data_IF_088072349911
#
_entry.id   IF_088072349911
#
_cell.length_a   1.000
_cell.length_b   1.000
_cell.length_c   1.000
_cell.angle_alpha   90.00
_cell.angle_beta   90.00
_cell.angle_gamma   90.00
#
_symmetry.space_group_name_H-M   'P 1'
#
loop_
_entity.id
_entity.type
_entity.pdbx_description
1 polymer ?
#
# COMPACT_ATOMS: atom_id res chain seq x y z
N UNK A 1 5.87 -30.59 19.13
CA UNK A 1 6.83 -31.54 18.26
C UNK A 1 5.49 -32.81 17.65
N UNK A 2 5.66 -33.22 18.68
CA UNK A 2 5.07 -35.21 18.92
C UNK A 2 3.25 -34.90 18.13
N UNK A 3 2.61 -33.99 19.16
CA UNK A 3 1.09 -34.12 18.57
C UNK A 3 1.12 -33.46 17.07
N UNK A 4 2.01 -32.70 16.46
CA UNK A 4 1.73 -31.86 14.87
C UNK A 4 2.11 -33.15 13.63
N UNK A 5 2.85 -33.97 14.31
CA UNK A 5 3.15 -35.22 13.39
C UNK A 5 2.28 -36.09 13.09
N UNK A 6 1.95 -36.65 14.18
CA UNK A 6 0.54 -37.62 14.28
C UNK A 6 -0.84 -37.21 13.48
N UNK A 7 -1.31 -36.01 13.57
CA UNK A 7 -2.56 -35.48 12.76
C UNK A 7 -1.61 -34.87 11.21
N UNK A 8 -0.85 -35.33 10.97
CA UNK A 8 -0.26 -35.13 9.38
C UNK A 8 -0.53 -36.82 9.12
N UNK A 9 0.20 -37.51 9.91
CA UNK A 9 -0.04 -39.53 9.86
C UNK A 9 -1.16 -39.36 9.11
N UNK A 10 -2.28 -39.10 10.15
CA UNK A 10 -3.98 -39.68 10.09
C UNK A 10 -4.42 -39.08 8.62
N UNK A 11 -4.20 -37.98 8.32
CA UNK A 11 -5.07 -37.53 7.30
C UNK A 11 -4.29 -38.20 6.00
N UNK A 12 -3.20 -38.90 5.64
CA UNK A 12 -2.69 -39.86 4.54
C UNK A 12 -3.57 -41.22 4.81
N UNK A 13 -4.05 -41.46 5.28
CA UNK A 13 -4.40 -42.92 5.69
C UNK A 13 -5.89 -42.94 5.24
N UNK A 14 -6.83 -42.11 5.11
CA UNK A 14 -7.68 -42.40 4.51
C UNK A 14 -8.38 -41.80 3.05
N UNK A 15 -7.08 -41.87 2.27
CA UNK A 15 -7.37 -41.60 0.97
C UNK A 15 -6.88 -42.34 0.14
N UNK A 16 -6.79 -43.99 0.90
CA UNK A 16 -6.16 -44.73 0.29
C UNK A 16 -7.14 -45.93 -0.14
N UNK A 17 -8.66 -45.59 -0.46
CA UNK A 17 -9.38 -47.02 -0.92
C UNK A 17 -10.75 -45.92 -1.80
N UNK A 18 -10.08 -46.21 -3.02
CA UNK A 18 -10.67 -45.76 -4.45
C UNK A 18 -9.97 -46.59 -5.18
N UNK A 19 -10.25 -47.93 -5.74
CA UNK A 19 -10.13 -48.44 -6.70
C UNK A 19 -9.01 -48.08 -8.03
N UNK A 20 -8.21 -48.51 -8.26
CA UNK A 20 -6.97 -48.59 -9.13
C UNK A 20 -7.55 -50.11 -10.09
N UNK A 21 -8.05 -49.08 -11.06
CA UNK A 21 -8.55 -49.59 -12.72
C UNK A 21 -7.47 -48.63 -13.31
N UNK A 22 -6.33 -49.73 -14.26
CA UNK A 22 -5.15 -49.03 -14.80
C UNK A 22 -5.72 -48.61 -16.49
N UNK A 23 -5.32 -46.98 -16.27
CA UNK A 23 -4.47 -46.75 -17.67
C UNK A 23 -3.74 -46.08 -17.49
N UNK A 24 -2.48 -46.69 -18.10
CA UNK A 24 -1.40 -46.04 -18.61
C UNK A 24 -1.51 -44.64 -19.15
N UNK A 25 -1.85 -43.40 -18.25
CA UNK A 25 -2.22 -42.32 -18.76
C UNK A 25 -0.67 -41.71 -18.93
N UNK A 26 -0.18 -41.59 -20.36
CA UNK A 26 0.96 -40.59 -21.31
C UNK A 26 0.50 -39.51 -20.35
N UNK A 27 1.37 -38.83 -19.51
CA UNK A 27 1.62 -37.49 -18.89
C UNK A 27 1.46 -36.75 -19.91
N UNK A 28 0.35 -36.18 -20.78
CA UNK A 28 0.57 -34.99 -21.35
C UNK A 28 0.72 -34.06 -20.57
N UNK A 29 1.56 -32.75 -20.46
CA UNK A 29 1.93 -31.96 -20.28
C UNK A 29 0.45 -31.26 -20.52
N UNK A 30 -0.41 -30.39 -19.54
CA UNK A 30 -1.51 -29.45 -19.97
C UNK A 30 -0.69 -29.29 -20.18
N UNK A 31 -1.64 -29.06 -21.87
CA UNK A 31 -0.84 -27.41 -22.75
C UNK A 31 -1.69 -26.10 -22.55
N UNK A 32 -2.20 -25.87 -21.21
CA UNK A 32 -3.04 -24.56 -20.89
C UNK A 32 -3.65 -24.88 -19.68
N UNK A 33 -3.98 -23.53 -19.28
CA UNK A 33 -4.83 -23.63 -18.03
C UNK A 33 -6.26 -23.66 -18.06
N UNK A 34 -7.19 -24.58 -17.04
CA UNK A 34 -8.79 -24.48 -17.22
C UNK A 34 -8.91 -23.70 -15.69
N UNK A 35 -9.99 -22.99 -15.58
CA UNK A 35 -10.25 -22.35 -14.59
C UNK A 35 -11.91 -22.51 -14.26
N UNK A 36 -12.43 -23.53 -13.33
CA UNK A 36 -13.76 -23.92 -13.32
C UNK A 36 -14.03 -22.88 -11.77
N UNK A 37 -15.27 -22.08 -11.71
CA UNK A 37 -16.05 -21.50 -10.90
C UNK A 37 -17.40 -21.84 -10.26
N UNK A 38 -17.55 -22.30 -9.16
CA UNK A 38 -18.85 -22.67 -8.91
C UNK A 38 -19.07 -22.09 -7.57
N UNK A 39 -19.46 -20.64 -7.62
CA UNK A 39 -19.69 -19.92 -6.39
C UNK A 39 -21.13 -20.05 -5.74
N UNK A 40 -22.04 -20.87 -6.85
CA UNK A 40 -23.33 -21.08 -6.24
C UNK A 40 -24.28 -19.71 -6.39
N UNK A 41 -25.77 -19.74 -5.93
CA UNK A 41 -26.78 -18.69 -5.88
C UNK A 41 -27.47 -18.18 -7.30
N UNK A 42 -27.62 -17.06 -7.54
CA UNK A 42 -27.83 -16.55 -8.32
C UNK A 42 -27.45 -16.00 -8.81
N UNK A 43 -26.18 -15.80 -8.85
CA UNK A 43 -25.25 -14.71 -8.94
C UNK A 43 -24.69 -14.92 -10.84
N UNK A 44 -24.87 -13.92 -11.39
CA UNK A 44 -24.47 -13.72 -12.76
C UNK A 44 -24.04 -12.53 -13.59
N UNK A 45 -23.48 -12.44 -14.65
CA UNK A 45 -23.14 -11.20 -15.79
C UNK A 45 -21.37 -11.60 -15.92
N UNK A 46 -20.76 -11.00 -16.85
CA UNK A 46 -19.78 -10.82 -17.41
C UNK A 46 -18.56 -10.91 -16.56
N UNK A 47 -17.98 -12.19 -16.84
CA UNK A 47 -16.45 -11.81 -16.23
C UNK A 47 -15.42 -11.65 -17.06
N UNK A 48 -14.14 -11.12 -16.70
CA UNK A 48 -12.63 -11.10 -16.97
C UNK A 48 -11.79 -11.29 -16.76
N UNK A 49 -10.92 -12.36 -17.22
CA UNK A 49 -9.82 -13.00 -16.51
C UNK A 49 -8.30 -12.10 -17.29
N UNK A 50 -7.63 -11.67 -16.50
CA UNK A 50 -6.60 -10.58 -16.95
C UNK A 50 -5.25 -10.74 -16.31
N UNK A 51 -4.19 -10.37 -16.65
CA UNK A 51 -3.04 -10.22 -16.26
C UNK A 51 -2.47 -8.60 -15.73
N UNK A 52 -2.04 -8.31 -14.75
CA UNK A 52 -0.92 -7.24 -15.03
C UNK A 52 -0.13 -6.89 -16.17
N UNK A 53 -0.12 -5.59 -16.93
CA UNK A 53 0.65 -5.65 -17.80
C UNK A 53 1.16 -4.18 -17.57
N UNK A 54 2.15 -3.55 -18.38
CA UNK A 54 2.75 -2.55 -18.72
C UNK A 54 2.62 -1.13 -18.41
N UNK A 55 1.29 -1.84 -19.12
CA UNK A 55 0.49 -0.42 -19.41
C UNK A 55 -1.25 -0.65 -19.04
N UNK A 56 -1.05 -1.52 -17.76
CA UNK A 56 -2.06 -1.73 -17.34
C UNK A 56 -2.90 -3.27 -17.70
N UNK A 57 -4.33 -3.84 -17.00
CA UNK A 57 -4.40 -4.89 -16.93
C UNK A 57 -4.58 -5.81 -18.57
N UNK A 58 -3.91 -6.59 -18.92
CA UNK A 58 -3.82 -7.26 -20.14
C UNK A 58 -5.26 -8.15 -20.12
N UNK A 59 -6.25 -8.69 -20.57
CA UNK A 59 -7.18 -9.19 -20.75
C UNK A 59 -6.54 -10.79 -21.52
N UNK A 60 -6.85 -11.65 -21.11
CA UNK A 60 -6.58 -13.06 -20.85
C UNK A 60 -7.68 -13.87 -21.85
N UNK A 61 -9.14 -13.54 -21.07
CA UNK A 61 -10.07 -14.23 -21.59
C UNK A 61 -11.29 -13.38 -20.75
N UNK A 62 -12.66 -13.67 -21.56
CA UNK A 62 -14.08 -13.60 -21.22
C UNK A 62 -14.92 -14.36 -20.69
N UNK A 63 -16.16 -14.78 -20.00
CA UNK A 63 -16.66 -15.62 -19.73
C UNK A 63 -18.29 -14.87 -18.94
N UNK A 64 -19.41 -15.65 -19.42
CA UNK A 64 -20.57 -15.51 -18.57
C UNK A 64 -20.64 -16.10 -17.47
N UNK A 65 -20.81 -15.73 -16.09
CA UNK A 65 -21.70 -16.46 -15.21
C UNK A 65 -22.72 -16.86 -15.23
N UNK A 66 -22.91 -17.89 -14.96
CA UNK A 66 -24.50 -18.14 -15.19
C UNK A 66 -25.34 -18.89 -14.12
N UNK A 67 -25.75 -18.73 -13.08
CA UNK A 67 -26.09 -19.79 -11.52
C UNK A 67 -25.16 -19.55 -10.80
N UNK A 68 -23.91 -18.54 -11.18
CA UNK A 68 -22.21 -18.70 -9.92
C UNK A 68 -21.35 -19.62 -10.65
N UNK A 69 -21.93 -20.17 -11.61
CA UNK A 69 -20.99 -21.24 -12.21
C UNK A 69 -20.27 -20.08 -13.52
N UNK A 70 -19.13 -20.58 -13.77
CA UNK A 70 -18.23 -20.22 -15.04
C UNK A 70 -17.02 -21.27 -15.55
N UNK A 71 -16.45 -20.91 -16.62
CA UNK A 71 -15.13 -20.92 -16.76
C UNK A 71 -14.63 -20.38 -17.82
N UNK A 72 -12.65 -20.36 -17.68
CA UNK A 72 -12.16 -20.35 -18.71
C UNK A 72 -11.16 -21.10 -18.93
N UNK A 73 -10.80 -21.08 -20.21
CA UNK A 73 -9.21 -21.65 -20.36
C UNK A 73 -8.59 -21.15 -21.69
N UNK A 74 -7.40 -21.42 -21.66
CA UNK A 74 -6.51 -20.92 -22.05
C UNK A 74 -5.09 -21.06 -21.90
N UNK A 75 -3.76 -20.27 -22.15
CA UNK A 75 -2.45 -20.61 -21.89
C UNK A 75 -1.75 -19.68 -21.38
N UNK A 76 -0.87 -19.66 -20.65
CA UNK A 76 0.31 -18.45 -19.93
C UNK A 76 1.84 -19.07 -20.13
N UNK A 77 2.22 -17.87 -20.76
CA UNK A 77 3.81 -18.50 -20.89
C UNK A 77 5.17 -18.91 -20.18
N UNK A 78 4.49 -18.66 -18.73
CA UNK A 78 4.70 -19.27 -17.56
C UNK A 78 4.02 -18.57 -16.50
N UNK A 79 4.45 -19.37 -14.74
CA UNK A 79 3.53 -18.71 -13.57
C UNK A 79 3.62 -17.06 -13.44
N UNK A 80 2.13 -16.62 -12.99
CA UNK A 80 1.52 -15.15 -12.50
C UNK A 80 0.98 -15.05 -12.13
N UNK A 81 0.18 -13.75 -12.10
CA UNK A 81 -0.54 -13.22 -11.17
C UNK A 81 -2.34 -12.98 -12.05
N UNK A 82 -2.97 -13.90 -12.30
CA UNK A 82 -4.11 -13.26 -12.87
C UNK A 82 -5.45 -12.55 -12.15
N UNK A 83 -6.02 -11.74 -12.39
CA UNK A 83 -7.25 -11.04 -11.42
C UNK A 83 -8.74 -11.82 -12.19
N UNK A 84 -9.37 -12.20 -11.91
CA UNK A 84 -11.20 -12.44 -12.08
C UNK A 84 -12.13 -11.10 -12.10
N UNK A 85 -12.26 -10.42 -12.84
CA UNK A 85 -13.15 -9.30 -12.48
C UNK A 85 -14.01 -9.15 -13.05
N UNK A 86 -15.55 -8.20 -12.76
CA UNK A 86 -16.93 -8.52 -13.26
C UNK A 86 -17.05 -7.09 -14.04
N UNK A 87 -17.73 -7.05 -14.93
CA UNK A 87 -18.17 -5.65 -15.54
C UNK A 87 -17.73 -4.40 -14.95
N UNK A 88 -18.01 -4.38 -13.74
CA UNK A 88 -17.32 -3.02 -13.11
C UNK A 88 -16.13 -2.84 -12.64
N UNK A 89 -15.54 -4.05 -13.02
CA UNK A 89 -14.13 -4.14 -12.46
C UNK A 89 -13.90 -3.97 -11.15
N UNK A 90 -14.27 -4.56 -10.38
CA UNK A 90 -14.44 -5.36 -9.19
C UNK A 90 -13.68 -6.53 -9.53
N UNK A 91 -12.53 -6.60 -7.97
CA UNK A 91 -12.40 -8.20 -8.20
C UNK A 91 -13.22 -9.34 -7.43
N UNK A 92 -12.98 -9.59 -8.06
CA UNK A 92 -13.70 -11.20 -7.63
C UNK A 92 -12.68 -12.15 -6.94
N UNK A 93 -11.40 -12.41 -7.54
CA UNK A 93 -10.47 -13.47 -7.72
C UNK A 93 -8.88 -13.18 -7.80
N UNK A 94 -8.37 -13.61 -7.17
CA UNK A 94 -6.69 -13.81 -7.09
C UNK A 94 -6.14 -15.19 -7.75
N UNK A 95 -5.38 -15.29 -8.73
CA UNK A 95 -5.18 -17.01 -9.12
C UNK A 95 -3.41 -16.48 -9.14
N UNK A 96 -2.86 -17.81 -8.29
CA UNK A 96 -1.56 -17.85 -8.99
C UNK A 96 -1.37 -18.45 -9.73
N UNK A 97 -1.72 -18.05 -11.46
CA UNK A 97 -2.18 -18.80 -12.78
C UNK A 97 -0.64 -19.42 -12.94
N UNK A 98 -0.91 -20.74 -14.00
CA UNK A 98 -0.36 -21.91 -14.29
C UNK A 98 -0.70 -22.21 -15.19
N UNK A 99 -0.18 -23.20 -16.43
CA UNK A 99 -0.41 -23.81 -16.93
C UNK A 99 -1.23 -25.42 -16.71
N UNK A 100 -2.26 -25.11 -15.50
CA UNK A 100 -3.06 -26.38 -15.01
C UNK A 100 -4.63 -25.92 -14.49
N UNK A 101 -5.16 -27.04 -13.77
CA UNK A 101 -6.47 -27.08 -13.69
C UNK A 101 -6.53 -26.06 -11.78
N UNK A 102 -7.71 -24.82 -12.08
CA UNK A 102 -8.20 -24.35 -10.82
C UNK A 102 -9.29 -24.39 -10.56
N UNK A 103 -10.02 -24.35 -9.29
CA UNK A 103 -11.72 -24.52 -8.73
C UNK A 103 -11.52 -23.57 -7.77
N UNK A 104 -12.60 -22.71 -8.11
CA UNK A 104 -13.43 -21.53 -7.04
C UNK A 104 -14.21 -22.24 -6.49
N UNK A 105 -14.78 -21.77 -5.98
CA UNK A 105 -16.04 -22.18 -4.81
C UNK A 105 -16.47 -20.98 -3.74
N UNK A 106 -17.35 -21.03 -3.13
CA UNK A 106 -17.83 -19.97 -2.49
C UNK A 106 -17.77 -20.33 -1.31
N UNK A 107 -16.40 -20.10 -0.36
CA UNK A 107 -16.21 -20.56 1.38
C UNK A 107 -17.04 -19.69 1.99
N UNK A 108 -16.08 -19.49 3.34
CA UNK A 108 -17.08 -18.90 4.81
C UNK A 108 -16.35 -17.63 4.59
N UNK A 109 -15.69 -17.06 3.86
CA UNK A 109 -14.62 -16.35 4.22
C UNK A 109 -14.25 -15.79 2.43
N UNK A 110 -15.08 -15.72 1.78
CA UNK A 110 -15.12 -15.25 0.26
C UNK A 110 -15.22 -16.21 -0.83
N UNK A 111 -14.34 -16.35 -1.93
CA UNK A 111 -13.87 -17.38 -2.39
C UNK A 111 -12.53 -18.11 -2.29
N UNK A 112 -12.92 -19.22 -1.89
CA UNK A 112 -11.49 -20.18 -1.89
C UNK A 112 -11.45 -20.51 -3.08
N UNK A 113 -9.95 -20.78 -3.48
CA UNK A 113 -9.27 -21.44 -4.76
C UNK A 113 -8.08 -22.50 -4.63
N UNK A 114 -8.38 -23.04 -5.39
CA UNK A 114 -7.72 -24.43 -5.50
C UNK A 114 -7.42 -24.72 -6.17
N UNK A 115 -5.61 -24.88 -6.54
CA UNK A 115 -5.00 -25.42 -8.01
C UNK A 115 -3.69 -24.74 -8.06
N UNK A 116 -2.89 -26.09 -8.05
CA UNK A 116 -1.20 -25.99 -7.57
C UNK A 116 -0.67 -25.62 -6.62
N UNK A 117 0.73 -25.65 -6.58
CA UNK A 117 1.43 -25.24 -5.28
C UNK A 117 1.66 -23.76 -5.06
N UNK A 118 2.14 -22.70 -6.06
CA UNK A 118 1.72 -21.66 -5.52
C UNK A 118 0.40 -20.80 -5.53
N UNK A 119 -0.21 -21.34 -6.08
CA UNK A 119 -1.90 -21.31 -5.15
C UNK A 119 -1.97 -21.49 -3.87
N UNK A 120 -1.57 -22.70 -3.33
CA UNK A 120 -1.34 -23.06 -1.98
C UNK A 120 -0.74 -21.93 -1.24
N UNK A 121 0.66 -21.77 -1.75
CA UNK A 121 0.93 -20.74 -1.02
C UNK A 121 0.41 -19.53 -0.97
N UNK A 122 0.04 -18.99 -2.26
CA UNK A 122 -0.98 -17.63 -1.53
C UNK A 122 -2.36 -17.43 -0.98
N UNK A 123 -2.88 -18.76 -0.67
CA UNK A 123 -3.71 -19.08 0.10
C UNK A 123 -3.73 -18.84 1.67
N UNK A 124 -2.37 -19.44 2.12
CA UNK A 124 -1.81 -18.68 3.23
C UNK A 124 -1.65 -17.48 3.70
N UNK A 125 -1.11 -16.82 2.53
CA UNK A 125 -0.71 -15.28 3.02
C UNK A 125 -2.31 -14.82 2.69
N UNK A 126 -3.17 -15.19 1.87
CA UNK A 126 -4.41 -14.54 1.83
C UNK A 126 -5.41 -14.42 3.01
N UNK A 127 -5.54 -15.95 3.52
CA UNK A 127 -6.14 -15.85 4.87
C UNK A 127 -5.55 -15.56 5.94
N UNK A 128 -4.15 -15.07 5.90
CA UNK A 128 -3.82 -14.05 7.32
C UNK A 128 -4.47 -12.63 6.71
N UNK A 129 -4.38 -12.15 5.63
CA UNK A 129 -5.12 -10.81 5.03
C UNK A 129 -6.67 -10.94 5.66
N UNK A 130 -7.37 -11.83 4.87
CA UNK A 130 -8.90 -11.75 5.27
C UNK A 130 -9.34 -11.68 6.54
N UNK A 131 -8.30 -12.26 7.69
CA UNK A 131 -8.36 -12.18 8.75
C UNK A 131 -8.58 -10.68 9.31
N UNK A 132 -7.14 -10.10 8.73
CA UNK A 132 -7.08 -8.38 9.65
C UNK A 132 -8.01 -7.72 8.73
N UNK A 133 -8.81 -7.98 7.47
CA UNK A 133 -9.41 -7.07 7.02
C UNK A 133 -10.81 -6.90 7.71
N UNK A 134 -11.56 -8.81 8.10
CA UNK A 134 -12.93 -8.88 8.92
C UNK A 134 -12.37 -8.36 10.46
N UNK A 135 -11.58 -8.30 11.11
CA UNK A 135 -11.10 -7.44 12.15
C UNK A 135 -11.24 -5.86 12.03
N UNK A 136 -10.92 -5.76 10.82
CA UNK A 136 -11.15 -4.38 10.75
C UNK A 136 -12.58 -3.74 10.52
N UNK A 137 -13.59 -4.85 9.87
CA UNK A 137 -14.71 -4.01 9.97
C UNK A 137 -15.16 -4.45 11.01
N UNK A 138 -15.30 -5.50 11.84
CA UNK A 138 -15.61 -5.82 13.22
C UNK A 138 -15.52 -4.11 14.26
N UNK A 139 -13.98 -4.04 14.10
CA UNK A 139 -13.73 -2.96 14.75
C UNK A 139 -14.65 -1.22 14.52
N UNK A 140 -14.67 -1.33 12.96
CA UNK A 140 -15.50 -0.33 12.68
C UNK A 140 -17.05 -0.53 13.19
N UNK A 141 -17.52 -1.43 12.83
CA UNK A 141 -18.87 -1.48 13.56
C UNK A 141 -18.85 -1.34 15.33
N UNK A 142 -17.90 -1.94 15.57
CA UNK A 142 -18.35 -1.46 17.44
C UNK A 142 -17.78 0.05 17.70
N UNK A 143 -16.90 0.33 16.64
CA UNK A 143 -16.54 1.91 16.89
C UNK A 143 -17.49 2.74 16.85
N UNK A 144 -17.73 2.66 15.85
CA UNK A 144 -19.73 3.10 15.31
C UNK A 144 -20.59 3.50 16.71
N UNK A 145 -20.42 1.84 17.33
CA UNK A 145 -21.51 2.10 18.33
C UNK A 145 -21.47 2.79 19.71
N UNK A 146 -19.79 2.29 20.18
CA UNK A 146 -19.03 3.17 21.12
C UNK A 146 -19.21 4.78 20.85
N UNK A 147 -19.01 5.33 19.86
CA UNK A 147 -18.84 6.31 19.84
C UNK A 147 -19.92 7.06 20.01
N UNK A 148 -21.35 6.45 19.16
CA UNK A 148 -22.79 6.66 19.86
C UNK A 148 -23.33 6.83 20.98
N UNK A 149 -22.87 5.92 21.58
CA UNK A 149 -22.81 5.90 23.16
C UNK A 149 -21.97 6.87 24.16
N UNK A 150 -21.09 7.89 23.26
CA UNK A 150 -19.88 8.37 23.68
C UNK A 150 -19.20 7.51 25.00
N UNK A 151 -19.28 6.20 24.98
CA UNK A 151 -18.23 5.17 25.30
C UNK A 151 -16.68 5.11 24.98
N UNK A 152 -16.23 5.73 25.74
CA UNK A 152 -15.03 6.31 25.69
C UNK A 152 -13.67 5.01 26.03
N UNK A 153 -13.83 4.14 26.93
CA UNK A 153 -13.74 2.99 27.54
C UNK A 153 -13.67 1.63 26.25
N UNK A 154 -14.87 1.75 25.83
CA UNK A 154 -15.58 0.60 25.29
C UNK A 154 -14.73 0.82 23.60
N UNK A 155 -14.66 1.97 22.98
CA UNK A 155 -14.06 2.85 22.21
C UNK A 155 -12.08 2.23 22.14
N UNK A 156 -11.91 2.56 23.40
CA UNK A 156 -10.25 2.09 23.50
C UNK A 156 -9.87 0.73 23.57
N UNK A 157 -10.92 0.08 24.18
CA UNK A 157 -10.85 -1.71 24.21
C UNK A 157 -11.11 -2.30 22.84
N UNK A 158 -12.08 -1.61 21.82
CA UNK A 158 -11.95 -2.24 20.87
C UNK A 158 -10.78 -2.32 20.14
N UNK A 159 -10.11 -0.78 19.84
CA UNK A 159 -8.70 -0.39 19.30
C UNK A 159 -7.93 -1.48 19.49
N UNK A 160 -7.42 -2.25 21.14
CA UNK A 160 -6.83 -2.79 21.23
C UNK A 160 -7.07 -3.98 21.21
N UNK A 161 -8.47 -4.45 20.94
CA UNK A 161 -8.81 -5.95 20.24
C UNK A 161 -8.00 -6.14 18.57
N UNK A 162 -8.33 -4.57 18.02
CA UNK A 162 -7.84 -4.92 16.62
C UNK A 162 -6.39 -4.92 16.83
N UNK A 163 -5.82 -4.41 17.81
CA UNK A 163 -4.45 -4.18 17.94
C UNK A 163 -3.81 -5.26 17.24
N UNK A 164 -3.93 -6.55 18.60
CA UNK A 164 -3.98 -7.58 18.91
C UNK A 164 -3.52 -8.55 17.48
N UNK A 165 -4.85 -8.30 17.09
CA UNK A 165 -4.99 -9.11 15.94
C UNK A 165 -4.00 -8.75 14.83
N UNK A 166 -3.82 -7.56 14.46
CA UNK A 166 -2.44 -7.03 13.39
C UNK A 166 -1.26 -7.40 13.83
N UNK A 167 -0.84 -7.75 15.17
CA UNK A 167 0.26 -7.92 15.61
C UNK A 167 0.48 -9.22 15.55
N UNK A 168 -0.70 -10.46 15.35
CA UNK A 168 -0.32 -11.78 15.44
C UNK A 168 -0.59 -11.92 13.82
N UNK A 169 -0.99 -11.02 13.21
CA UNK A 169 -0.77 -11.06 11.39
C UNK A 169 -0.13 -10.82 11.01
N UNK A 170 1.41 -9.78 11.61
CA UNK A 170 2.50 -9.07 11.19
C UNK A 170 3.66 -10.58 11.77
N UNK A 171 3.31 -11.42 12.84
CA UNK A 171 4.31 -12.17 13.04
C UNK A 171 3.90 -13.59 12.07
N UNK A 172 3.09 -13.72 12.08
CA UNK A 172 2.58 -14.43 10.59
C UNK A 172 3.02 -14.85 9.37
N UNK A 173 2.69 -13.31 9.05
CA UNK A 173 3.63 -12.72 7.90
C UNK A 173 5.35 -12.66 7.34
N UNK A 174 5.52 -12.38 8.92
CA UNK A 174 6.67 -12.73 9.10
C UNK A 174 7.24 -14.11 8.61
N UNK A 175 6.96 -15.54 9.38
CA UNK A 175 6.64 -16.88 9.21
C UNK A 175 6.72 -17.17 7.75
N UNK A 176 5.26 -16.58 7.07
CA UNK A 176 4.96 -16.50 5.48
C UNK A 176 6.43 -15.97 4.78
N UNK A 177 7.34 -15.02 4.65
CA UNK A 177 8.28 -14.55 4.38
C UNK A 177 9.60 -15.50 4.42
N UNK A 178 9.40 -16.06 5.66
CA UNK A 178 10.71 -16.55 5.89
C UNK A 178 10.63 -17.99 4.81
N UNK A 179 9.21 -18.55 4.89
CA UNK A 179 9.05 -20.45 4.65
C UNK A 179 9.07 -20.39 2.94
N UNK A 180 8.47 -19.09 2.71
CA UNK A 180 8.48 -18.25 1.01
C UNK A 180 9.01 -17.78 0.57
N UNK A 181 9.91 -17.19 0.82
CA UNK A 181 10.42 -16.06 0.52
C UNK A 181 11.43 -15.43 -0.38
N UNK A 182 11.64 -16.95 -1.19
CA UNK A 182 12.42 -17.30 -2.47
C UNK A 182 11.14 -17.15 -3.99
N UNK A 183 9.75 -17.31 -3.58
CA UNK A 183 9.22 -17.53 -4.34
C UNK A 183 8.47 -16.19 -5.40
N UNK A 184 7.85 -16.23 -6.50
CA UNK A 184 7.53 -15.40 -7.03
C UNK A 184 5.98 -14.54 -6.35
N UNK A 185 5.37 -15.69 -5.62
CA UNK A 185 4.12 -15.18 -4.78
C UNK A 185 4.18 -14.29 -3.39
N UNK A 186 6.09 -14.67 -2.67
CA UNK A 186 6.36 -13.61 -1.87
C UNK A 186 6.37 -12.25 -2.60
N UNK A 187 6.85 -12.02 -3.39
CA UNK A 187 7.59 -10.61 -3.99
C UNK A 187 6.05 -10.08 -4.33
N UNK A 188 5.07 -11.04 -4.80
CA UNK A 188 3.64 -10.41 -5.08
C UNK A 188 3.01 -9.77 -4.10
N UNK A 189 3.09 -10.81 -2.72
CA UNK A 189 2.42 -11.06 -1.74
C UNK A 189 3.14 -9.29 -0.78
N UNK A 190 4.37 -9.11 -1.10
CA UNK A 190 4.97 -7.99 -0.46
C UNK A 190 4.25 -6.55 -1.26
N UNK A 191 4.55 -7.06 -2.58
CA UNK A 191 3.92 -5.88 -3.69
C UNK A 191 2.45 -5.32 -3.39
N UNK A 192 1.31 -6.34 -3.11
CA UNK A 192 0.06 -6.25 -2.70
C UNK A 192 -0.17 -5.02 -1.51
N UNK A 193 0.99 -5.18 -0.50
CA UNK A 193 0.57 -4.44 0.88
C UNK A 193 1.58 -3.13 0.20
N UNK A 194 2.33 -2.93 -0.58
CA UNK A 194 3.31 -1.89 -1.03
C UNK A 194 2.76 -0.19 -0.24
N UNK A 195 1.29 -0.14 -1.00
CA UNK A 195 0.75 0.85 -0.67
C UNK A 195 0.53 1.42 0.84
N UNK A 196 0.37 0.33 1.56
CA UNK A 196 -0.52 0.42 2.91
C UNK A 196 1.17 0.55 3.72
N UNK A 197 2.23 -0.02 3.53
CA UNK A 197 3.10 -0.06 4.39
C UNK A 197 4.51 1.08 4.68
N UNK A 198 4.76 1.77 5.05
CA UNK A 198 5.68 2.47 5.49
C UNK A 198 7.04 2.29 4.94
N UNK A 199 8.19 3.20 5.06
CA UNK A 199 9.58 2.68 4.46
C UNK A 199 10.11 1.06 5.51
N UNK A 200 10.19 1.02 6.70
CA UNK A 200 10.87 0.46 7.55
C UNK A 200 10.07 -0.97 7.64
N UNK A 201 8.38 -1.20 7.30
CA UNK A 201 7.95 -2.00 6.99
C UNK A 201 8.24 -2.90 5.66
N UNK A 202 8.41 -2.06 4.24
CA UNK A 202 8.59 -2.37 2.90
C UNK A 202 9.96 -2.67 3.26
N UNK A 203 10.96 -2.14 4.20
CA UNK A 203 12.39 -2.51 4.08
C UNK A 203 12.51 -3.73 4.42
N UNK A 204 11.69 -4.59 5.38
CA UNK A 204 11.94 -5.30 6.43
C UNK A 204 11.33 -6.83 5.27
N UNK A 205 10.20 -6.26 4.68
CA UNK A 205 9.68 -7.71 4.22
C UNK A 205 10.77 -7.77 2.63
N UNK A 206 10.93 -6.57 2.26
CA UNK A 206 11.98 -6.66 0.81
C UNK A 206 13.19 -7.59 1.31
N UNK A 207 13.65 -7.00 2.65
CA UNK A 207 15.12 -8.30 2.75
C UNK A 207 14.43 -9.29 3.36
N UNK A 208 13.37 -10.08 3.57
CA UNK A 208 13.37 -11.54 3.57
C UNK A 208 12.84 -11.84 2.15
N UNK A 209 12.70 -11.40 1.07
CA UNK A 209 12.67 -11.80 -0.01
C UNK A 209 14.09 -12.35 -0.50
N UNK A 210 13.87 -13.42 -1.27
CA UNK A 210 15.20 -14.14 -2.07
C UNK A 210 15.38 -13.57 -3.65
N UNK A 211 16.80 -13.76 -3.95
CA UNK A 211 16.88 -13.46 -5.07
C UNK A 211 16.23 -13.77 -6.27
N UNK A 212 15.38 -14.61 -6.60
CA UNK A 212 14.71 -15.53 -7.22
C UNK A 212 13.03 -14.24 -7.23
N UNK A 213 12.78 -14.11 -6.16
CA UNK A 213 11.76 -13.18 -5.68
C UNK A 213 12.20 -11.96 -6.15
N UNK A 214 13.03 -11.58 -5.80
CA UNK A 214 13.95 -9.85 -5.94
C UNK A 214 13.98 -9.27 -7.63
N UNK A 215 14.29 -10.65 -8.54
CA UNK A 215 14.41 -10.62 -9.68
C UNK A 215 13.15 -10.63 -10.31
N UNK A 216 11.93 -10.88 -10.34
CA UNK A 216 10.64 -10.35 -10.80
C UNK A 216 10.44 -9.13 -10.86
N UNK A 217 9.10 -9.06 -11.85
CA UNK A 217 8.98 -8.06 -11.80
C UNK A 217 8.07 -7.07 -10.45
N UNK A 218 7.61 -7.60 -10.13
CA UNK A 218 7.30 -7.46 -8.55
C UNK A 218 8.45 -6.90 -7.55
N UNK A 219 9.86 -7.62 -7.64
CA UNK A 219 10.68 -7.47 -6.66
C UNK A 219 11.01 -6.45 -7.11
N UNK A 220 11.81 -6.25 -8.55
CA UNK A 220 11.83 -5.30 -9.13
C UNK A 220 11.46 -3.48 -8.57
N UNK A 221 9.68 -3.83 -8.62
CA UNK A 221 9.21 -2.94 -8.18
C UNK A 221 9.34 -2.17 -7.22
N UNK A 222 9.46 -3.05 -6.29
CA UNK A 222 9.49 -3.23 -4.37
C UNK A 222 10.56 -2.63 -4.82
N UNK A 223 12.10 -2.89 -5.16
CA UNK A 223 13.11 -2.20 -4.92
C UNK A 223 13.26 -0.80 -5.63
N UNK A 224 12.62 -0.34 -6.55
CA UNK A 224 12.34 0.75 -6.93
C UNK A 224 11.51 1.90 -5.90
N UNK A 225 11.05 1.39 -5.57
CA UNK A 225 9.72 1.60 -4.47
C UNK A 225 10.27 2.51 -3.27
N UNK A 226 11.53 1.09 -2.81
CA UNK A 226 12.26 1.47 -1.39
C UNK A 226 13.62 2.58 -1.43
N UNK A 227 13.66 2.47 -2.63
CA UNK A 227 14.81 3.56 -3.31
C UNK A 227 14.10 4.93 -3.34
N UNK A 228 12.94 5.20 -3.59
CA UNK A 228 12.11 6.14 -3.84
C UNK A 228 11.89 6.58 -2.25
N UNK A 229 11.26 5.88 -1.06
CA UNK A 229 11.47 5.72 -0.14
C UNK A 229 12.60 6.64 0.67
N UNK A 230 13.41 5.83 0.48
CA UNK A 230 14.66 5.86 1.03
C UNK A 230 15.16 7.54 1.25
N UNK A 231 14.93 8.51 -0.08
CA UNK A 231 15.22 9.56 0.04
C UNK A 231 14.26 10.66 0.46
N UNK A 232 13.27 10.40 0.91
CA UNK A 232 12.61 11.05 2.19
C UNK A 232 11.93 10.51 3.21
N UNK A 233 13.43 9.89 3.74
CA UNK A 233 13.56 9.58 5.30
C UNK A 233 14.24 10.64 5.99
N UNK A 234 14.38 10.27 7.05
CA UNK A 234 15.57 11.25 8.01
C UNK A 234 16.42 10.62 7.62
N UNK A 235 17.79 11.57 7.30
CA UNK A 235 19.39 11.29 6.91
C UNK A 235 18.99 10.70 5.12
N UNK A 236 18.29 10.97 4.82
CA UNK A 236 17.84 10.98 3.06
C UNK A 236 18.41 12.42 2.28
N UNK A 237 18.61 12.34 0.83
CA UNK A 237 18.11 14.05 0.88
C UNK A 237 16.91 13.92 -0.29
N UNK A 238 16.63 14.67 0.63
CA UNK A 238 14.81 15.62 0.15
C UNK A 238 15.23 15.66 -1.86
N UNK A 239 14.27 14.79 -2.40
CA UNK A 239 14.51 14.67 -3.74
C UNK A 239 13.95 16.21 -4.52
N UNK A 240 14.57 16.90 -5.42
CA UNK A 240 14.29 18.28 -5.81
C UNK A 240 12.54 18.22 -6.89
N UNK A 241 12.15 19.20 -6.91
CA UNK A 241 11.21 19.37 -7.33
C UNK A 241 10.73 20.60 -8.25
N UNK A 242 10.47 21.16 -9.10
CA UNK A 242 9.81 22.16 -9.01
C UNK A 242 8.25 22.14 -9.04
N UNK A 243 7.83 23.79 -8.57
CA UNK A 243 6.21 24.56 -8.92
C UNK A 243 6.06 25.57 -8.95
N UNK A 244 4.83 25.51 -9.59
CA UNK A 244 4.58 27.02 -10.00
C UNK A 244 3.88 28.01 -9.02
N UNK A 245 4.84 29.40 -8.89
CA UNK A 245 4.45 30.53 -8.23
C UNK A 245 3.36 30.42 -7.84
N UNK A 246 2.76 31.60 -6.99
CA UNK A 246 1.72 32.53 -6.77
C UNK A 246 1.41 33.47 -8.12
N UNK A 247 2.47 33.99 -8.16
CA UNK A 247 2.79 35.23 -8.80
C UNK A 247 3.12 34.60 -10.76
N UNK A 248 3.00 33.44 -10.36
CA UNK A 248 3.40 32.82 -12.36
C UNK A 248 4.87 32.34 -11.99
N UNK A 249 5.80 31.52 -12.87
CA UNK A 249 7.01 30.89 -12.96
C UNK A 249 7.54 29.98 -12.21
N UNK A 250 8.24 29.49 -12.45
CA UNK A 250 8.80 27.90 -11.26
C UNK A 250 9.62 28.42 -9.85
N UNK A 251 9.55 27.56 -9.32
CA UNK A 251 10.28 27.62 -8.48
C UNK A 251 11.28 26.15 -7.93
N UNK A 252 12.38 25.76 -8.01
CA UNK A 252 13.14 24.88 -7.51
C UNK A 252 13.41 24.51 -6.65
N UNK A 253 13.19 23.45 -5.47
CA UNK A 253 13.59 22.97 -4.36
C UNK A 253 15.36 23.84 -4.16
N UNK A 254 16.27 23.20 -4.86
CA UNK A 254 17.58 23.05 -4.93
C UNK A 254 18.02 24.49 -5.11
N UNK A 255 17.29 25.43 -6.41
CA UNK A 255 17.50 26.92 -6.25
C UNK A 255 17.41 27.79 -4.73
N UNK A 256 16.49 27.42 -3.66
CA UNK A 256 16.47 27.99 -2.52
C UNK A 256 17.58 27.68 -1.53
N UNK A 257 18.29 28.79 -1.40
CA UNK A 257 19.36 29.02 -0.72
C UNK A 257 18.82 29.42 0.53
N UNK A 258 19.40 28.64 1.95
CA UNK A 258 18.97 28.90 3.54
C UNK A 258 20.13 27.86 4.13
N UNK A 259 19.74 28.13 5.41
CA UNK A 259 20.29 27.18 6.00
C UNK A 259 19.87 26.41 6.70
N UNK A 260 19.14 26.52 6.82
CA UNK A 260 17.52 25.55 7.30
C UNK A 260 16.64 25.84 6.09
N UNK A 261 15.71 24.64 5.89
CA UNK A 261 14.34 24.58 5.04
C UNK A 261 13.10 23.60 5.39
N UNK A 262 13.01 24.58 5.51
CA UNK A 262 10.80 24.06 5.96
C UNK A 262 10.43 23.15 4.69
N UNK A 263 10.09 22.28 4.33
CA UNK A 263 9.23 22.03 3.15
C UNK A 263 7.88 21.65 3.63
N UNK A 264 6.67 22.51 3.82
CA UNK A 264 5.43 22.24 4.07
C UNK A 264 4.32 21.53 3.64
N UNK A 265 3.55 20.57 2.99
CA UNK A 265 2.13 19.81 2.63
C UNK A 265 1.42 20.32 3.20
N UNK A 266 0.11 21.32 2.32
CA UNK A 266 -1.06 21.81 3.66
C UNK A 266 -2.17 22.02 2.23
N UNK A 267 -3.14 22.44 2.39
CA UNK A 267 -3.70 23.09 1.67
C UNK A 267 -4.72 23.87 2.48
N UNK A 268 -5.72 24.55 1.50
CA UNK A 268 -6.71 25.77 1.88
C UNK A 268 -8.05 24.89 2.27
N UNK A 269 -8.28 23.65 2.31
CA UNK A 269 -9.39 23.22 2.64
C UNK A 269 -8.83 22.27 3.91
N UNK A 270 -7.87 22.18 4.29
CA UNK A 270 -6.93 21.55 5.50
C UNK A 270 -7.18 22.18 6.59
N UNK A 271 -8.10 22.05 7.42
CA UNK A 271 -8.36 22.62 8.77
C UNK A 271 -6.94 22.63 9.79
N UNK A 272 -6.90 21.27 9.91
CA UNK A 272 -5.54 21.45 10.89
C UNK A 272 -3.95 21.90 10.01
N UNK A 273 -3.98 22.11 8.82
CA UNK A 273 -3.28 22.79 8.46
C UNK A 273 -3.13 24.41 8.17
N UNK A 274 -4.07 24.73 8.10
CA UNK A 274 -4.85 26.08 8.75
C UNK A 274 -4.57 26.65 10.66
N UNK A 275 -4.55 25.65 11.13
CA UNK A 275 -4.44 26.06 12.50
C UNK A 275 -3.10 25.92 12.86
N UNK A 276 -2.28 25.44 11.86
CA UNK A 276 -0.69 25.38 12.24
C UNK A 276 0.12 26.49 11.34
N UNK A 277 -0.50 26.82 10.29
CA UNK A 277 -0.20 28.19 9.74
C UNK A 277 0.04 29.44 10.22
N UNK A 278 -0.86 29.46 11.28
CA UNK A 278 -1.29 30.53 12.02
C UNK A 278 0.48 31.01 12.91
N UNK A 279 1.39 29.95 13.44
CA UNK A 279 2.46 29.69 14.20
C UNK A 279 3.77 29.65 13.44
N UNK A 280 3.25 29.82 11.62
CA UNK A 280 4.56 29.63 10.93
C UNK A 280 4.77 30.94 10.91
N UNK A 281 3.92 32.50 10.79
CA UNK A 281 4.58 33.56 10.36
C UNK A 281 5.40 34.44 11.52
N UNK A 282 4.97 33.84 12.57
CA UNK A 282 6.03 34.32 14.15
C UNK A 282 7.38 33.76 13.88
N UNK A 283 7.13 32.33 13.72
CA UNK A 283 8.55 31.72 13.50
C UNK A 283 9.32 32.07 12.21
N UNK A 284 8.72 32.21 10.95
CA UNK A 284 9.64 32.80 10.11
C UNK A 284 9.90 34.13 10.21
N UNK A 285 9.62 34.87 10.69
CA UNK A 285 9.47 36.67 11.35
C UNK A 285 10.98 36.57 12.11
N UNK A 286 10.96 35.33 13.26
CA UNK A 286 11.85 35.30 13.88
C UNK A 286 13.21 34.47 13.60
N UNK A 287 12.96 33.78 12.77
CA UNK A 287 14.46 32.91 12.30
C UNK A 287 15.10 33.09 10.76
N UNK A 288 14.30 33.33 9.92
CA UNK A 288 14.34 34.15 8.12
C UNK A 288 15.37 34.59 8.32
N UNK A 289 15.96 35.65 9.11
CA UNK A 289 17.59 36.33 9.05
C UNK A 289 18.55 35.79 9.34
N UNK A 290 18.09 34.60 10.22
CA UNK A 290 19.26 33.49 10.88
C UNK A 290 19.50 32.43 9.87
N UNK A 291 18.41 32.32 8.88
CA UNK A 291 18.74 31.53 7.46
C UNK A 291 17.53 30.49 7.29
N UNK A 292 16.66 30.42 8.29
CA UNK A 292 15.27 30.22 7.83
C UNK A 292 14.64 30.28 6.46
N UNK A 293 14.13 29.57 5.45
CA UNK A 293 13.47 29.52 4.28
C UNK A 293 12.13 28.70 4.68
N UNK A 294 11.15 28.92 4.51
CA UNK A 294 9.73 28.25 3.86
C UNK A 294 9.88 27.66 2.71
N UNK A 295 8.99 26.49 2.44
CA UNK A 295 8.66 26.36 0.67
C UNK A 295 7.36 25.40 1.34
N UNK A 296 6.07 26.40 1.17
CA UNK A 296 4.57 25.24 1.09
C UNK A 296 4.27 24.94 -0.22
N UNK A 297 3.78 23.63 -0.30
CA UNK A 297 3.33 22.51 -1.19
C UNK A 297 1.83 22.81 -1.16
N UNK A 298 1.19 23.12 -2.16
CA UNK A 298 -0.32 23.24 -2.18
C UNK A 298 -1.09 22.07 -2.74
N UNK A 299 -1.53 21.19 -1.77
CA UNK A 299 -2.82 20.27 -2.53
C UNK A 299 -4.07 20.80 -3.01
N UNK A 300 -3.85 22.42 -3.13
CA UNK A 300 -5.26 22.93 -3.58
C UNK A 300 -5.44 22.20 -5.34
N UNK A 301 -6.99 22.19 -5.71
CA UNK A 301 -7.28 22.08 -7.20
C UNK A 301 -7.24 23.60 -7.85
N UNK A 302 -7.86 24.23 -7.07
CA UNK A 302 -7.81 25.76 -7.09
C UNK A 302 -7.24 26.72 -6.61
N UNK A 303 -6.83 27.80 -7.55
CA UNK A 303 -5.65 28.79 -7.58
C UNK A 303 -5.95 29.96 -6.85
N UNK A 304 -7.52 30.20 -7.17
CA UNK A 304 -8.16 31.03 -6.17
C UNK A 304 -8.21 30.92 -4.58
N UNK A 305 -8.68 29.66 -4.03
CA UNK A 305 -9.08 29.14 -2.69
C UNK A 305 -7.43 29.02 -2.29
N UNK A 306 -6.26 28.70 -2.71
CA UNK A 306 -4.97 28.93 -2.72
C UNK A 306 -4.59 29.99 -2.34
N UNK A 307 -4.39 30.95 -2.97
CA UNK A 307 -4.12 32.60 -2.83
C UNK A 307 -5.12 33.14 -1.80
N UNK A 308 -5.89 32.95 -1.77
CA UNK A 308 -7.26 33.62 -0.81
C UNK A 308 -6.19 32.97 0.50
N UNK A 309 -6.29 31.81 0.93
CA UNK A 309 -5.73 30.94 2.53
C UNK A 309 -4.21 31.74 2.11
N UNK A 310 -3.51 32.00 1.21
CA UNK A 310 -1.89 32.32 1.41
C UNK A 310 -2.27 33.47 2.78
N UNK A 311 -3.10 34.77 1.93
CA UNK A 311 -3.27 35.84 2.37
C UNK A 311 -4.07 36.38 3.47
N UNK A 312 -4.64 34.82 3.59
CA UNK A 312 -5.88 34.72 5.34
C UNK A 312 -5.12 34.67 5.97
N UNK A 313 -3.97 33.61 5.72
CA UNK A 313 -2.94 32.82 7.14
C UNK A 313 -1.28 34.27 6.87
N UNK A 314 -1.32 35.16 6.17
CA UNK A 314 -0.13 35.70 6.18
C UNK A 314 0.80 35.31 6.01
N UNK A 315 0.98 34.46 5.06
CA UNK A 315 1.70 33.79 4.48
C UNK A 315 3.07 33.89 3.80
N UNK A 316 3.90 34.89 4.40
CA UNK A 316 5.24 35.84 3.49
C UNK A 316 6.21 35.03 2.75
N UNK A 317 6.29 33.62 2.86
CA UNK A 317 7.49 32.86 2.34
C UNK A 317 7.25 32.00 0.81
N UNK A 318 7.92 31.41 0.61
CA UNK A 318 7.56 31.07 -0.75
C UNK A 318 6.89 29.77 -0.52
N UNK A 319 5.93 29.82 -1.78
CA UNK A 319 4.43 28.85 -2.14
C UNK A 319 4.80 28.13 -3.41
N UNK A 320 4.08 26.97 -3.96
CA UNK A 320 4.01 26.36 -5.01
C UNK A 320 3.06 25.39 -5.24
N UNK A 321 2.48 25.21 -5.96
CA UNK A 321 1.65 24.36 -6.45
C UNK A 321 1.34 24.04 -7.99
N UNK A 322 0.89 22.57 -8.06
CA UNK A 322 0.38 22.17 -9.49
C UNK A 322 -0.64 22.21 -9.59
N UNK A 323 -1.65 22.94 -8.33
CA UNK A 323 -3.20 22.71 -8.43
C UNK A 323 -3.92 21.13 -8.94
N UNK A 324 -3.18 20.10 -8.79
CA UNK A 324 -3.76 18.52 -8.94
C UNK A 324 -4.51 18.08 -7.54
N UNK A 325 -4.55 18.60 -6.33
CA UNK A 325 -4.78 17.89 -5.30
C UNK A 325 -3.61 16.83 -4.67
N UNK A 326 -4.72 15.68 -4.62
CA UNK A 326 -3.80 14.53 -4.19
C UNK A 326 -3.05 13.94 -5.50
N UNK A 327 -3.81 14.69 -6.96
CA UNK A 327 -2.65 13.73 -7.53
C UNK A 327 -1.52 14.42 -8.41
N UNK A 328 -0.85 15.55 -7.06
CA UNK A 328 0.44 16.08 -7.06
C UNK A 328 1.69 15.22 -7.71
N UNK A 329 2.33 15.45 -8.45
CA UNK A 329 3.65 15.01 -8.71
C UNK A 329 4.40 15.19 -7.60
N UNK A 330 4.95 16.32 -6.77
CA UNK A 330 5.14 16.44 -5.62
C UNK A 330 5.22 16.05 -4.62
N UNK A 331 3.65 15.89 -4.60
CA UNK A 331 3.12 15.13 -3.36
C UNK A 331 3.52 13.75 -3.26
N UNK A 332 3.81 12.97 -4.55
CA UNK A 332 3.66 11.55 -5.01
C UNK A 332 5.47 11.14 -4.72
N UNK A 333 6.22 12.36 -5.11
CA UNK A 333 7.87 12.32 -5.00
C UNK A 333 7.82 12.13 -3.11
N UNK A 334 7.52 12.77 -2.88
CA UNK A 334 7.87 12.98 -1.16
C UNK A 334 6.57 12.19 -0.61
N UNK A 335 6.16 10.98 -1.37
CA UNK A 335 5.42 10.42 -0.63
C UNK A 335 4.38 10.70 0.55
N UNK A 336 3.51 12.20 0.12
CA UNK A 336 2.77 12.74 1.07
C UNK A 336 1.25 11.67 0.50
N UNK A 337 1.25 10.59 1.84
CA UNK A 337 -0.32 10.74 2.22
C UNK A 337 -1.39 11.01 3.04
N UNK A 338 -0.45 12.10 3.86
CA UNK A 338 -1.66 12.94 4.49
C UNK A 338 -0.95 14.23 4.90
N UNK A 339 -2.13 15.47 5.23
CA UNK A 339 -1.67 16.40 5.15
C UNK A 339 -2.28 17.18 6.55
N UNK A 340 -1.60 18.23 7.74
CA UNK A 340 -0.79 18.16 7.07
C UNK A 340 0.75 17.61 7.25
N UNK A 341 1.67 17.66 6.46
CA UNK A 341 3.46 17.34 6.73
C UNK A 341 4.32 17.80 6.23
N UNK A 342 5.34 17.44 6.83
CA UNK A 342 6.83 18.72 7.27
C UNK A 342 7.96 17.87 6.81
N UNK A 343 8.86 18.73 5.83
CA UNK A 343 10.00 17.80 6.09
C UNK A 343 11.15 19.21 6.19
N UNK A 344 11.72 18.76 7.04
CA UNK A 344 13.02 20.05 7.74
C UNK A 344 14.35 19.57 6.92
N UNK A 345 15.04 20.05 6.25
CA UNK A 345 16.36 20.03 5.55
C UNK A 345 17.17 21.14 5.81
N UNK A 346 19.03 20.23 5.81
CA UNK A 346 19.60 21.39 6.01
C UNK A 346 19.89 21.88 4.68
N UNK A 347 21.06 22.22 4.38
CA UNK A 347 21.63 23.64 3.51
C UNK A 347 21.86 22.87 2.23
N UNK A 348 22.43 21.39 2.31
CA UNK A 348 22.43 20.48 1.44
C UNK A 348 21.41 19.52 1.22
N UNK A 349 20.51 19.92 1.65
CA UNK A 349 18.77 19.27 1.68
C UNK A 349 18.83 17.70 2.21
N UNK A 350 19.32 17.33 2.70
CA UNK A 350 19.25 16.53 3.42
C UNK A 350 18.35 16.29 4.46
N UNK A 351 17.42 15.59 4.88
CA UNK A 351 16.01 15.98 5.61
C UNK A 351 17.09 15.45 7.02
N UNK A 352 16.37 16.37 7.93
CA UNK A 352 17.07 16.43 9.32
C UNK A 352 16.05 16.03 10.00
N UNK A 353 14.84 16.07 10.13
CA UNK A 353 13.43 15.70 10.77
C UNK A 353 12.78 15.81 9.80
N UNK A 354 11.25 15.02 10.32
CA UNK A 354 9.93 15.27 9.54
C UNK A 354 8.92 15.31 10.40
N UNK A 355 7.30 15.39 10.05
CA UNK A 355 6.35 16.05 10.85
C UNK A 355 6.51 16.52 12.14
N UNK A 356 7.58 17.22 12.18
CA UNK A 356 7.43 18.52 13.55
C UNK A 356 6.28 19.51 13.27
N UNK A 357 5.68 20.02 14.32
CA UNK A 357 4.59 20.85 13.92
C UNK A 357 4.87 22.00 15.92
N UNK A 358 4.32 22.84 16.00
CA UNK A 358 4.05 23.92 17.06
C UNK A 358 5.13 23.71 17.48
N UNK A 359 5.19 23.59 19.08
CA UNK A 359 6.16 23.73 20.19
C UNK A 359 7.14 23.01 19.35
N UNK A 360 7.47 21.68 19.17
CA UNK A 360 8.40 20.48 18.71
C UNK A 360 9.51 21.33 17.32
N UNK A 361 8.34 21.85 16.50
CA UNK A 361 9.34 22.70 15.16
C UNK A 361 9.80 23.64 15.86
N UNK A 362 9.23 24.37 16.84
CA UNK A 362 9.97 25.79 17.41
C UNK A 362 11.18 25.42 17.78
N UNK A 363 10.72 24.47 18.48
CA UNK A 363 11.99 23.96 19.06
C UNK A 363 13.65 23.60 18.61
N UNK A 364 12.95 22.61 17.35
CA UNK A 364 13.85 22.14 16.56
C UNK A 364 14.58 22.98 16.12
N UNK A 365 13.90 24.04 15.50
CA UNK A 365 14.34 24.88 14.66
C UNK A 365 15.27 26.07 15.38
N UNK A 366 14.82 26.54 16.87
CA UNK A 366 15.74 27.34 17.49
C UNK A 366 16.89 26.52 17.66
N UNK A 367 17.09 25.23 17.97
CA UNK A 367 18.70 24.35 18.08
C UNK A 367 19.22 24.66 17.20
N UNK A 368 18.79 24.66 16.01
CA UNK A 368 19.28 24.73 14.44
C UNK A 368 20.11 26.05 14.13
N UNK A 369 19.41 26.86 14.48
CA UNK A 369 19.42 28.53 13.86
C UNK A 369 19.69 29.25 15.72
N UNK A 370 19.01 28.98 16.85
CA UNK A 370 19.14 29.81 17.55
C UNK A 370 20.73 29.63 17.76
N UNK A 371 21.84 30.53 17.60
CA UNK A 371 22.86 30.44 17.75
C UNK A 371 23.11 30.96 19.70
N UNK A 372 24.08 30.61 20.23
CA UNK A 372 24.40 30.61 21.97
C UNK A 372 24.36 32.27 22.31
#
# INVERSE_FOLDING_TARGET
LGKMKLKWNMMKTILSIILFLGVCGICTAQEGFKIVGQLGGSLGGKLVLAVSGEQGFVKLGETEMVNGSFEFSGSVPGPGVAYIMDEKQQLIATIMIENREFLLTAGGEGIDVEGGEAQEVWNVFDAINKRVMRANMIKEQKFQVAYARQDRVGAVAVQQEFQKVVLKAMEEQREFFKNYGDTYVAAYAVYSLMEQANFDQLGEWYNLLGENAKNTAYGKALGVKLEQFRNVVVGGVAPDFEGTQPEGGTLSLYEVKAKIKLVDFWASWCGPCRMENKNLPKLYKKYHKAGLEIISVSLDNKQQDWLKAIKDDNMTWKHVSDLKGWGSAIARLYQVKAIPQTFLLDAENHIIAKNLRGADLQKKIAELLGGK
#
